data_IF_717942753461
#
_entry.id   IF_717942753461
#
_cell.length_a   1.000
_cell.length_b   1.000
_cell.length_c   1.000
_cell.angle_alpha   90.00
_cell.angle_beta   90.00
_cell.angle_gamma   90.00
#
_symmetry.space_group_name_H-M   'P 1'
#
loop_
_entity.id
_entity.type
_entity.pdbx_description
1 polymer ?
#
# COMPACT_ATOMS: atom_id res chain seq x y z
N UNK A 1 13.44 -19.99 6.83
CA UNK A 1 13.13 -18.77 6.12
C UNK A 1 12.64 -19.13 4.68
N UNK A 2 11.40 -18.71 4.79
CA UNK A 2 10.66 -18.58 3.25
C UNK A 2 11.20 -18.40 2.52
N UNK A 3 11.95 -19.23 1.38
CA UNK A 3 12.33 -19.19 -0.25
C UNK A 3 11.22 -17.91 -0.39
N UNK A 4 11.84 -16.67 -1.55
CA UNK A 4 10.96 -15.89 -1.94
C UNK A 4 10.61 -16.58 -3.14
N UNK A 5 9.14 -17.00 -3.36
CA UNK A 5 8.75 -17.62 -4.29
C UNK A 5 8.69 -16.62 -5.63
N UNK A 6 9.64 -16.88 -6.78
CA UNK A 6 10.37 -16.46 -8.04
C UNK A 6 9.01 -16.23 -8.47
N UNK A 7 8.44 -14.79 -8.54
CA UNK A 7 7.63 -14.17 -9.23
C UNK A 7 7.77 -14.48 -10.57
N UNK A 8 6.83 -15.09 -11.33
CA UNK A 8 7.06 -15.23 -12.69
C UNK A 8 7.23 -14.17 -13.45
N UNK A 9 8.69 -14.30 -14.11
CA UNK A 9 9.75 -13.24 -15.05
C UNK A 9 8.83 -12.62 -16.57
N UNK A 10 7.35 -13.07 -16.17
CA UNK A 10 6.82 -12.67 -17.47
C UNK A 10 6.38 -11.32 -17.96
N UNK A 11 6.83 -10.62 -18.89
CA UNK A 11 6.79 -8.80 -18.89
C UNK A 11 5.61 -8.05 -18.55
N UNK A 12 4.27 -8.86 -18.67
CA UNK A 12 3.35 -8.21 -17.89
C UNK A 12 2.99 -8.03 -17.00
N UNK A 13 3.37 -9.54 -15.72
CA UNK A 13 3.48 -9.57 -14.60
C UNK A 13 4.34 -8.45 -13.83
N UNK A 14 5.40 -8.20 -15.01
CA UNK A 14 6.53 -7.52 -14.49
C UNK A 14 6.24 -6.02 -14.19
N UNK A 15 5.34 -5.21 -15.12
CA UNK A 15 4.97 -4.21 -15.56
C UNK A 15 3.71 -3.63 -14.48
N UNK A 16 2.85 -4.84 -13.79
CA UNK A 16 2.00 -4.65 -12.48
C UNK A 16 2.68 -4.58 -11.54
N UNK A 17 3.98 -4.91 -11.18
CA UNK A 17 4.39 -5.19 -10.07
C UNK A 17 5.30 -3.46 -9.77
N UNK A 18 5.72 -2.82 -11.40
CA UNK A 18 6.30 -1.52 -11.36
C UNK A 18 5.41 -0.90 -11.08
N UNK A 19 4.04 -0.65 -11.98
CA UNK A 19 2.82 0.47 -11.78
C UNK A 19 2.37 0.45 -10.01
N UNK A 20 2.90 -0.58 -9.21
CA UNK A 20 2.08 -1.09 -8.08
C UNK A 20 3.19 -0.47 -7.49
N UNK A 21 4.19 -0.31 -7.23
CA UNK A 21 4.95 -0.04 -6.82
C UNK A 21 5.44 1.88 -7.00
N UNK A 22 5.03 2.29 -7.86
CA UNK A 22 4.83 4.15 -8.74
C UNK A 22 3.96 4.46 -7.69
N UNK A 23 3.12 3.75 -7.06
CA UNK A 23 1.62 4.35 -6.73
C UNK A 23 1.99 4.03 -4.99
N UNK A 24 2.23 3.21 -4.52
CA UNK A 24 2.99 2.95 -3.37
C UNK A 24 3.81 4.25 -2.70
N UNK A 25 4.79 4.38 -3.68
CA UNK A 25 5.89 5.45 -3.54
C UNK A 25 5.53 7.04 -3.86
N UNK A 26 3.83 6.66 -4.50
CA UNK A 26 3.08 8.27 -4.54
C UNK A 26 2.25 8.60 -3.17
N UNK A 27 1.94 7.43 -2.66
CA UNK A 27 1.17 7.57 -1.68
C UNK A 27 2.32 7.51 -0.03
N UNK A 28 3.24 7.28 -0.28
CA UNK A 28 4.58 8.06 0.36
C UNK A 28 4.63 9.42 0.46
N UNK A 29 5.25 9.84 -0.37
CA UNK A 29 5.13 11.36 -0.78
C UNK A 29 4.02 11.75 -0.32
N UNK A 30 2.79 11.66 -0.38
CA UNK A 30 1.55 12.06 -0.30
C UNK A 30 1.87 11.69 1.55
N UNK A 31 1.99 11.00 2.25
CA UNK A 31 2.05 10.65 3.25
C UNK A 31 3.07 12.09 4.06
N UNK A 32 4.41 12.33 3.31
CA UNK A 32 5.53 13.16 3.94
C UNK A 32 4.59 14.78 3.72
N UNK A 33 4.23 14.71 2.26
CA UNK A 33 3.89 15.99 1.89
C UNK A 33 2.25 16.21 3.00
N UNK A 34 1.78 15.68 3.86
CA UNK A 34 0.97 15.74 4.51
C UNK A 34 0.92 16.39 6.18
N UNK A 35 2.49 15.26 6.32
CA UNK A 35 2.71 15.75 7.68
C UNK A 35 3.56 17.04 7.81
N UNK A 36 4.28 17.26 6.88
CA UNK A 36 5.03 18.90 6.61
C UNK A 36 3.64 19.85 6.36
N UNK A 37 3.07 19.66 5.38
CA UNK A 37 1.66 21.05 5.71
C UNK A 37 0.94 20.89 7.05
N UNK A 38 0.91 19.87 8.12
CA UNK A 38 -0.08 19.64 9.32
C UNK A 38 0.95 20.35 10.22
N UNK A 39 2.58 19.93 10.31
CA UNK A 39 3.20 20.57 10.80
C UNK A 39 3.41 21.84 10.55
N UNK A 40 3.46 22.62 9.31
CA UNK A 40 3.45 24.14 9.15
C UNK A 40 2.47 24.68 10.01
N UNK A 41 0.80 23.95 9.49
CA UNK A 41 -0.10 24.78 10.29
C UNK A 41 -0.25 24.60 11.65
N UNK A 42 0.68 24.14 12.55
CA UNK A 42 0.85 23.84 13.99
C UNK A 42 2.47 24.91 14.42
N UNK A 43 3.33 25.64 13.42
CA UNK A 43 4.10 25.95 13.70
C UNK A 43 3.93 27.23 14.88
N UNK A 44 4.35 26.99 16.10
CA UNK A 44 4.65 27.89 17.22
C UNK A 44 3.43 27.90 18.29
N UNK A 45 2.10 26.88 18.07
CA UNK A 45 1.16 26.79 18.67
C UNK A 45 1.17 25.24 19.67
N UNK A 46 0.69 25.47 20.68
CA UNK A 46 1.31 24.34 21.33
C UNK A 46 0.12 23.42 21.14
N UNK A 47 0.46 21.61 21.02
CA UNK A 47 -0.55 20.78 20.72
C UNK A 47 0.35 19.72 19.32
N UNK A 48 -0.22 18.83 19.44
CA UNK A 48 0.31 17.52 18.94
C UNK A 48 -1.28 17.56 17.59
N UNK A 49 -0.34 17.34 16.18
CA UNK A 49 -1.21 16.95 15.09
C UNK A 49 -1.57 15.33 15.15
N UNK A 50 -3.15 15.45 15.42
CA UNK A 50 -3.86 14.21 15.99
C UNK A 50 -4.46 13.34 15.02
N UNK A 51 -3.94 12.70 13.87
CA UNK A 51 -3.94 12.22 12.56
C UNK A 51 -2.78 12.05 11.93
N UNK A 52 -2.06 11.02 11.47
CA UNK A 52 -1.23 10.38 10.34
C UNK A 52 -1.60 9.61 9.69
N UNK A 53 -0.80 9.26 8.43
CA UNK A 53 -1.04 8.34 7.25
C UNK A 53 -0.37 7.51 7.57
N UNK A 54 -0.44 5.84 7.40
CA UNK A 54 0.40 4.94 7.24
C UNK A 54 0.39 3.81 6.47
N UNK A 55 1.27 4.00 5.97
CA UNK A 55 1.50 2.77 5.05
C UNK A 55 2.22 1.41 5.55
N UNK A 56 1.88 0.32 5.36
CA UNK A 56 2.60 -1.25 5.93
C UNK A 56 2.05 -2.04 5.02
N UNK A 57 3.90 -2.20 4.84
CA UNK A 57 3.62 -3.60 3.76
C UNK A 57 4.06 -4.83 4.14
N UNK A 58 3.05 -5.64 4.20
CA UNK A 58 2.79 -7.61 4.48
C UNK A 58 3.84 -8.16 3.52
N UNK A 59 3.83 -7.84 2.15
CA UNK A 59 4.81 -8.52 1.39
C UNK A 59 5.01 -7.30 -0.37
N UNK A 60 5.80 -7.76 -0.84
CA UNK A 60 6.18 -7.03 -1.73
C UNK A 60 4.67 -6.23 -2.99
N UNK A 61 3.58 -7.36 -2.96
CA UNK A 61 2.38 -6.73 -3.54
C UNK A 61 1.54 -6.18 -2.94
N UNK A 62 1.48 -6.28 -1.56
CA UNK A 62 0.31 -6.30 -0.12
C UNK A 62 0.81 -4.80 0.89
N UNK A 63 0.08 -3.92 0.61
CA UNK A 63 0.51 -2.65 0.65
C UNK A 63 -0.91 -2.44 1.73
N UNK A 64 -0.85 -2.06 2.90
CA UNK A 64 -1.87 -1.01 3.10
C UNK A 64 -2.06 0.35 3.41
N UNK A 65 -2.64 1.22 2.87
CA UNK A 65 -2.61 2.67 3.34
C UNK A 65 -3.66 2.75 4.10
N UNK A 66 -3.23 3.68 5.17
CA UNK A 66 -4.57 3.84 6.08
C UNK A 66 -4.11 5.28 6.84
N UNK A 67 -5.65 5.74 7.24
CA UNK A 67 -5.29 7.05 8.35
C UNK A 67 -5.21 5.79 9.81
N UNK A 68 -4.66 6.96 10.64
CA UNK A 68 -4.50 6.64 12.05
C UNK A 68 -4.65 7.82 12.79
N UNK A 69 -5.38 7.93 14.18
CA UNK A 69 -5.28 8.97 15.41
C UNK A 69 -4.02 8.73 16.26
N UNK A 70 -3.65 9.37 16.24
CA UNK A 70 -2.59 10.07 17.45
C UNK A 70 -3.33 10.20 18.93
N UNK A 71 -2.85 9.80 19.69
CA UNK A 71 -3.41 9.85 21.27
C UNK A 71 -2.45 10.38 21.85
N UNK A 72 -1.62 11.65 22.48
CA UNK A 72 -1.07 11.39 23.19
C UNK A 72 -1.34 11.29 24.47
N UNK A 73 -1.46 10.42 25.47
CA UNK A 73 -1.77 10.39 26.73
C UNK A 73 -1.63 11.32 27.75
N UNK A 74 -2.53 11.92 28.45
CA UNK A 74 -2.03 12.96 29.25
C UNK A 74 -0.76 12.41 30.75
N UNK A 75 0.21 13.09 30.56
CA UNK A 75 0.95 13.16 31.79
C UNK A 75 0.68 13.97 33.35
N UNK A 76 0.43 13.20 34.00
CA UNK A 76 0.06 13.35 35.46
C UNK A 76 1.73 13.91 36.00
N UNK A 77 1.63 14.82 36.74
CA UNK A 77 2.74 15.43 37.39
C UNK A 77 3.59 14.08 38.11
N UNK A 78 4.73 13.97 37.98
CA UNK A 78 5.59 12.82 38.06
C UNK A 78 5.51 11.47 37.76
N UNK A 79 4.69 11.38 36.83
CA UNK A 79 5.08 10.50 35.92
C UNK A 79 5.73 10.28 34.33
N UNK A 80 6.35 9.35 34.58
CA UNK A 80 7.15 9.07 33.13
C UNK A 80 6.15 9.24 32.00
N UNK A 81 7.49 10.15 30.91
CA UNK A 81 6.80 10.37 29.62
C UNK A 81 6.67 9.14 28.80
N UNK A 82 4.91 8.92 28.52
CA UNK A 82 3.72 7.61 28.60
C UNK A 82 4.56 7.96 26.74
N UNK A 83 4.70 6.63 26.23
CA UNK A 83 4.28 6.35 24.52
C UNK A 83 3.17 6.90 23.53
N UNK A 84 3.37 7.84 22.91
CA UNK A 84 1.91 8.25 22.30
C UNK A 84 0.99 7.09 21.69
N UNK A 85 0.11 6.85 21.64
CA UNK A 85 -0.68 5.92 21.27
C UNK A 85 -1.06 6.15 19.99
N UNK A 86 -1.29 5.24 18.90
CA UNK A 86 -1.59 5.28 17.44
C UNK A 86 -2.56 4.00 17.19
N UNK A 87 -3.85 4.61 16.59
CA UNK A 87 -5.18 4.19 16.59
C UNK A 87 -5.17 3.91 15.36
N UNK A 88 -5.25 3.10 14.49
CA UNK A 88 -5.83 2.59 12.96
C UNK A 88 -7.51 3.22 13.47
N UNK A 89 -7.47 3.97 12.21
CA UNK A 89 -9.63 4.36 11.79
C UNK A 89 -9.91 3.55 11.15
N UNK A 90 -10.99 2.82 11.64
CA UNK A 90 -12.04 2.00 10.44
C UNK A 90 -12.53 2.75 9.48
N UNK A 91 -11.95 2.19 8.16
CA UNK A 91 -12.53 3.17 6.77
C UNK A 91 -13.86 2.87 6.33
N UNK A 92 -14.04 1.21 6.90
CA UNK A 92 -15.62 0.43 6.40
C UNK A 92 -14.91 0.21 4.95
N UNK A 93 -16.01 -0.39 4.26
CA UNK A 93 -15.99 -1.12 2.69
C UNK A 93 -15.52 0.18 1.80
N UNK A 94 -15.12 -0.20 0.99
CA UNK A 94 -14.69 0.69 -0.47
C UNK A 94 -12.85 1.05 -0.46
N UNK A 95 -12.58 1.89 -0.72
CA UNK A 95 -11.41 2.86 -0.86
C UNK A 95 -11.34 4.25 -0.42
N UNK A 96 -12.02 4.72 -0.01
CA UNK A 96 -12.43 5.70 0.91
C UNK A 96 -12.98 6.09 2.27
N UNK A 97 -12.47 6.69 2.77
CA UNK A 97 -13.21 6.90 4.40
C UNK A 97 -14.25 7.90 4.39
N UNK A 98 -15.03 7.63 5.00
CA UNK A 98 -16.35 8.40 5.36
C UNK A 98 -15.85 9.73 6.14
N UNK A 99 -16.41 10.78 5.82
CA UNK A 99 -16.18 11.92 6.66
C UNK A 99 -16.44 11.79 8.01
N UNK A 100 -17.31 11.33 8.35
CA UNK A 100 -17.54 11.02 9.85
C UNK A 100 -16.11 10.43 10.53
N UNK A 101 -15.42 9.50 9.80
CA UNK A 101 -14.16 9.07 10.71
C UNK A 101 -13.19 9.85 11.19
N UNK A 102 -13.30 11.14 10.49
CA UNK A 102 -12.42 12.19 10.92
C UNK A 102 -13.01 13.60 11.46
N UNK A 103 -14.63 12.99 12.45
CA UNK A 103 -15.00 14.08 13.12
C UNK A 103 -13.85 14.71 14.22
N UNK A 104 -13.28 13.68 14.22
CA UNK A 104 -12.19 14.72 15.92
C UNK A 104 -10.81 15.36 15.46
N UNK A 105 -10.88 15.66 14.18
CA UNK A 105 -10.20 16.43 13.41
C UNK A 105 -10.73 18.08 13.43
N UNK A 106 -9.85 18.51 13.78
CA UNK A 106 -10.34 20.72 13.93
C UNK A 106 -9.87 21.30 12.67
N UNK A 107 -10.74 22.07 12.48
CA UNK A 107 -9.74 22.90 11.47
C UNK A 107 -8.73 23.54 12.06
N UNK A 108 -8.11 24.22 11.01
CA UNK A 108 -7.82 24.20 9.70
C UNK A 108 -7.54 22.65 9.03
N UNK A 109 -6.74 21.66 9.69
CA UNK A 109 -6.43 20.95 9.09
C UNK A 109 -7.73 19.58 8.82
N UNK A 110 -8.22 19.52 9.55
CA UNK A 110 -9.93 18.74 8.98
C UNK A 110 -10.02 18.84 7.05
N UNK A 111 -9.66 20.48 6.75
CA UNK A 111 -9.67 20.76 5.44
C UNK A 111 -9.09 19.68 4.54
N UNK A 112 -7.46 19.67 4.80
CA UNK A 112 -6.68 19.04 4.50
C UNK A 112 -6.39 17.59 4.74
N UNK A 113 -6.94 16.95 5.66
CA UNK A 113 -7.00 15.79 5.74
C UNK A 113 -7.73 14.89 4.39
N UNK A 114 -9.30 16.06 3.82
CA UNK A 114 -9.85 15.38 3.30
C UNK A 114 -9.72 15.84 1.72
N UNK A 115 -8.72 16.61 1.46
CA UNK A 115 -8.09 17.01 0.28
C UNK A 115 -6.65 15.79 0.17
N UNK A 116 -6.48 15.52 1.01
CA UNK A 116 -5.43 14.30 0.74
C UNK A 116 -6.02 12.81 0.93
N UNK A 117 -7.41 12.50 1.47
CA UNK A 117 -8.33 11.76 1.69
C UNK A 117 -8.59 10.98 0.10
N UNK A 118 -8.92 12.36 -0.83
CA UNK A 118 -9.48 11.61 -2.50
C UNK A 118 -8.30 11.19 -2.76
N UNK A 119 -6.92 11.49 -2.66
CA UNK A 119 -5.75 11.24 -3.47
C UNK A 119 -5.35 9.93 -3.20
N UNK A 120 -5.46 9.36 -1.62
CA UNK A 120 -5.20 8.15 -1.01
C UNK A 120 -6.11 7.70 -1.61
N UNK A 121 -7.87 7.50 -1.56
CA UNK A 121 -8.68 6.73 -2.24
C UNK A 121 -8.49 6.43 -3.35
N UNK A 122 -8.08 7.11 -4.42
CA UNK A 122 -7.92 6.39 -6.17
C UNK A 122 -6.88 5.71 -6.15
N UNK A 123 -5.41 6.37 -5.19
CA UNK A 123 -4.69 5.21 -5.28
C UNK A 123 -4.62 3.83 -4.46
N UNK A 124 -5.60 3.77 -3.78
CA UNK A 124 -6.03 2.44 -3.01
C UNK A 124 -6.88 1.57 -3.57
N UNK A 125 -7.76 2.85 -4.60
CA UNK A 125 -8.39 1.75 -5.85
C UNK A 125 -7.80 1.38 -7.00
N UNK A 126 -6.82 2.26 -7.19
CA UNK A 126 -5.77 1.59 -8.71
C UNK A 126 -5.17 0.24 -7.71
N UNK A 127 -4.72 0.16 -6.73
CA UNK A 127 -3.77 -0.75 -5.87
C UNK A 127 -5.01 -1.87 -5.93
N UNK A 128 -5.86 -2.09 -5.39
CA UNK A 128 -7.08 -2.92 -6.06
C UNK A 128 -6.97 -3.82 -6.85
N UNK A 129 -7.09 -2.59 -8.02
CA UNK A 129 -7.86 -3.33 -9.10
C UNK A 129 -6.17 -4.08 -9.75
N UNK A 130 -4.86 -3.20 -9.23
CA UNK A 130 -3.62 -3.75 -9.88
C UNK A 130 -3.33 -5.32 -9.35
N UNK A 131 -3.62 -5.73 -7.88
CA UNK A 131 -3.97 -6.60 -7.61
C UNK A 131 -4.73 -7.70 -7.63
N UNK A 132 -6.03 -7.40 -7.99
CA UNK A 132 -6.92 -8.31 -8.59
C UNK A 132 -6.32 -8.91 -10.30
N UNK A 133 -6.02 -7.85 -10.85
CA UNK A 133 -5.46 -8.17 -12.60
C UNK A 133 -4.23 -9.24 -12.26
N UNK A 134 -3.32 -8.99 -10.74
CA UNK A 134 -2.31 -9.58 -11.01
C UNK A 134 -2.28 -10.97 -10.56
N UNK A 135 -3.45 -11.44 -9.42
CA UNK A 135 -3.97 -12.56 -8.82
C UNK A 135 -4.91 -13.12 -9.82
N UNK A 136 -5.05 -12.58 -11.35
CA UNK A 136 -5.69 -13.82 -12.10
C UNK A 136 -4.56 -13.97 -13.31
N UNK A 137 -3.49 -12.92 -13.64
CA UNK A 137 -2.77 -13.12 -14.56
C UNK A 137 -1.14 -14.26 -14.30
N UNK A 138 -1.09 -14.33 -12.54
CA UNK A 138 -0.29 -14.99 -12.39
C UNK A 138 0.00 -16.54 -12.66
N UNK A 139 -1.36 -17.38 -12.39
CA UNK A 139 -1.51 -18.61 -12.67
C UNK A 139 -1.69 -18.59 -14.14
N UNK A 140 -2.13 -17.92 -14.86
CA UNK A 140 -2.72 -17.98 -16.10
C UNK A 140 -1.00 -18.16 -16.58
N UNK A 141 0.07 -16.90 -16.66
CA UNK A 141 1.45 -16.96 -16.66
C UNK A 141 1.91 -19.01 -16.46
N UNK A 142 1.63 -18.81 -15.54
CA UNK A 142 2.46 -19.96 -14.66
C UNK A 142 1.97 -21.12 -15.66
N UNK A 143 0.75 -21.15 -16.01
CA UNK A 143 -0.15 -22.71 -16.79
C UNK A 143 0.65 -22.33 -18.13
N UNK A 144 0.63 -21.45 -18.69
CA UNK A 144 1.08 -21.55 -20.02
C UNK A 144 2.44 -21.51 -20.06
N UNK A 145 2.85 -21.40 -19.59
CA UNK A 145 4.95 -21.96 -19.24
C UNK A 145 5.27 -23.17 -18.89
N UNK A 146 3.78 -24.07 -18.22
CA UNK A 146 3.79 -25.13 -17.69
C UNK A 146 3.77 -25.96 -19.64
N UNK A 147 2.96 -25.31 -20.19
CA UNK A 147 2.26 -25.99 -21.54
C UNK A 147 3.62 -25.99 -22.70
N UNK A 148 4.15 -24.80 -22.49
CA UNK A 148 5.23 -24.25 -23.84
C UNK A 148 6.25 -25.49 -23.27
N UNK A 149 6.52 -25.93 -21.77
CA UNK A 149 7.63 -26.29 -21.50
C UNK A 149 7.26 -27.83 -21.72
N UNK A 150 6.05 -28.24 -21.19
CA UNK A 150 5.44 -30.01 -21.95
C UNK A 150 5.42 -30.15 -23.79
N UNK A 151 5.11 -28.96 -24.24
CA UNK A 151 5.55 -29.18 -25.96
C UNK A 151 6.93 -29.43 -26.24
N UNK A 152 7.83 -28.52 -25.46
CA UNK A 152 9.51 -28.57 -25.79
C UNK A 152 10.03 -29.97 -25.80
N UNK A 153 9.58 -30.52 -24.72
CA UNK A 153 10.03 -32.00 -24.15
C UNK A 153 9.52 -32.95 -24.98
N UNK A 154 8.31 -32.71 -25.63
CA UNK A 154 7.69 -33.60 -26.30
C UNK A 154 8.49 -33.57 -27.55
N UNK A 155 8.52 -32.57 -28.34
CA UNK A 155 9.44 -32.17 -29.64
C UNK A 155 10.87 -33.23 -29.43
N UNK A 156 11.61 -32.70 -28.40
CA UNK A 156 12.74 -33.16 -27.98
C UNK A 156 12.87 -35.00 -27.92
N UNK A 157 11.90 -35.42 -27.54
CA UNK A 157 11.78 -37.31 -27.47
C UNK A 157 11.30 -37.45 -28.61
N UNK A 158 10.99 -36.93 -29.74
CA UNK A 158 10.21 -37.45 -30.77
C UNK A 158 11.03 -36.92 -32.17
N UNK A 159 12.30 -36.50 -31.81
CA UNK A 159 13.13 -36.14 -32.94
C UNK A 159 14.66 -36.37 -32.34
N UNK A 160 15.13 -37.09 -31.93
CA UNK A 160 16.51 -36.85 -31.88
C UNK A 160 17.27 -36.82 -33.70
N UNK A 161 17.64 -35.58 -32.82
CA UNK A 161 18.83 -35.05 -34.09
C UNK A 161 19.65 -36.30 -34.75
N UNK A 162 19.24 -36.58 -36.00
CA UNK A 162 20.23 -37.39 -36.79
C UNK A 162 21.56 -36.73 -36.90
N UNK A 163 22.35 -37.81 -36.04
CA UNK A 163 23.77 -37.91 -36.20
C UNK A 163 24.70 -37.93 -37.52
N UNK A 164 25.31 -36.81 -38.23
CA UNK A 164 25.97 -37.36 -39.52
C UNK A 164 27.07 -38.07 -38.90
#
# INVERSE_FOLDING_TARGET
MNSPSEAPKHPAVVELDRVYSSLVARAEELRDAFFQTALSLHAGKPGHIPIVIRIRQSSPNAVTIEWAKVILPRLKEGEAKKPRVIRTINKGPGSKYPVSSFSFVKEPLKSIVRAYEIQLAEIREACSVIQRVRRQLVPAVKRAGVVDGSISAFITHDYPAASE
#
